data_IF_628080441543
#
_entry.id   IF_628080441543
#
_cell.length_a   1.000
_cell.length_b   1.000
_cell.length_c   1.000
_cell.angle_alpha   90.00
_cell.angle_beta   90.00
_cell.angle_gamma   90.00
#
_symmetry.space_group_name_H-M   'P 1'
#
loop_
_entity.id
_entity.type
_entity.pdbx_description
1 polymer ?
#
# COMPACT_ATOMS: atom_id res chain seq x y z
N UNK A 1 -46.57 -37.49 -16.60
CA UNK A 1 -45.58 -37.42 -15.79
C UNK A 1 -44.13 -36.74 -16.35
N UNK A 2 -43.69 -37.86 -17.64
CA UNK A 2 -42.29 -37.28 -18.16
C UNK A 2 -42.27 -35.44 -18.54
N UNK A 3 -43.45 -35.07 -19.14
CA UNK A 3 -43.58 -33.64 -19.62
C UNK A 3 -43.34 -32.71 -17.83
N UNK A 4 -44.14 -33.31 -17.20
CA UNK A 4 -43.66 -32.31 -16.07
C UNK A 4 -42.31 -32.26 -15.57
N UNK A 5 -42.04 -33.43 -15.30
CA UNK A 5 -40.33 -33.62 -15.10
C UNK A 5 -39.62 -32.59 -15.66
N UNK A 6 -39.69 -32.42 -17.05
CA UNK A 6 -38.96 -31.36 -17.96
C UNK A 6 -39.16 -30.30 -18.19
N UNK A 7 -40.01 -29.98 -17.55
CA UNK A 7 -40.86 -28.48 -17.09
C UNK A 7 -39.92 -27.47 -16.00
N UNK A 8 -39.92 -28.59 -15.21
CA UNK A 8 -39.89 -28.67 -13.88
C UNK A 8 -38.38 -28.25 -13.72
N UNK A 9 -37.15 -29.06 -14.49
CA UNK A 9 -36.22 -29.16 -14.69
C UNK A 9 -35.52 -28.17 -15.01
N UNK A 10 -36.52 -27.46 -16.12
CA UNK A 10 -35.89 -26.50 -17.18
C UNK A 10 -36.79 -25.30 -16.45
N UNK A 11 -37.80 -24.78 -16.26
CA UNK A 11 -38.04 -23.15 -14.75
C UNK A 11 -37.32 -23.52 -13.36
N UNK A 12 -36.83 -24.93 -13.18
CA UNK A 12 -35.96 -24.81 -12.36
C UNK A 12 -34.14 -24.80 -12.77
N UNK A 13 -33.55 -24.45 -13.76
CA UNK A 13 -32.57 -24.56 -14.57
C UNK A 13 -32.65 -22.67 -14.74
N UNK A 14 -33.62 -22.25 -15.42
CA UNK A 14 -33.75 -21.04 -16.05
C UNK A 14 -33.99 -20.19 -14.23
N UNK A 15 -34.77 -20.16 -12.94
CA UNK A 15 -34.41 -19.52 -12.08
C UNK A 15 -33.05 -19.55 -11.43
N UNK A 16 -32.45 -20.72 -10.90
CA UNK A 16 -30.71 -20.98 -10.98
C UNK A 16 -30.28 -20.39 -11.59
N UNK A 17 -30.11 -20.24 -13.33
CA UNK A 17 -29.36 -18.95 -13.48
C UNK A 17 -29.51 -17.74 -13.69
N UNK A 18 -31.01 -17.36 -13.47
CA UNK A 18 -31.11 -16.32 -12.82
C UNK A 18 -31.12 -15.38 -11.24
N UNK A 19 -30.71 -16.60 -10.79
CA UNK A 19 -30.57 -16.58 -9.45
C UNK A 19 -28.97 -16.47 -8.89
N UNK A 20 -28.06 -17.39 -9.83
CA UNK A 20 -26.73 -17.32 -10.06
C UNK A 20 -26.70 -15.75 -11.05
N UNK A 21 -27.16 -15.55 -11.59
CA UNK A 21 -26.61 -13.88 -12.37
C UNK A 21 -27.37 -13.03 -11.63
N UNK A 22 -28.10 -12.95 -10.38
CA UNK A 22 -28.30 -11.77 -9.37
C UNK A 22 -27.11 -12.06 -8.44
N UNK A 23 -26.46 -12.46 -8.20
CA UNK A 23 -24.86 -13.00 -7.36
C UNK A 23 -24.18 -12.74 -7.53
N UNK A 24 -23.36 -12.49 -8.70
CA UNK A 24 -21.51 -12.05 -9.10
C UNK A 24 -21.66 -10.62 -9.95
N UNK A 25 -22.35 -9.80 -10.33
CA UNK A 25 -22.00 -8.19 -10.55
C UNK A 25 -23.08 -7.76 -10.48
N UNK A 26 -22.72 -6.76 -9.35
CA UNK A 26 -23.41 -5.74 -8.94
C UNK A 26 -23.83 -5.51 -7.33
N UNK A 27 -23.29 -6.11 -6.68
CA UNK A 27 -23.54 -6.31 -5.10
C UNK A 27 -22.95 -4.85 -4.43
N UNK A 28 -21.38 -4.46 -4.72
CA UNK A 28 -20.50 -3.99 -3.70
C UNK A 28 -20.86 -2.53 -4.43
N UNK A 29 -21.31 -2.46 -5.49
CA UNK A 29 -21.69 -0.87 -5.55
C UNK A 29 -22.81 -0.53 -5.54
N UNK A 30 -23.89 -1.21 -5.41
CA UNK A 30 -25.17 -0.97 -4.83
C UNK A 30 -25.04 -0.50 -2.75
N UNK A 31 -23.76 -1.36 -2.34
CA UNK A 31 -23.96 -2.07 -1.06
C UNK A 31 -23.08 -0.17 -0.92
N UNK A 32 -22.19 0.31 -1.50
CA UNK A 32 -21.46 1.69 -1.41
C UNK A 32 -22.60 3.03 -1.24
N UNK A 33 -23.65 2.69 -2.29
CA UNK A 33 -24.83 3.59 -2.24
C UNK A 33 -25.73 3.69 -1.58
N UNK A 34 -25.81 2.34 -0.63
CA UNK A 34 -26.55 2.16 0.11
C UNK A 34 -25.85 2.77 1.44
N UNK A 35 -24.58 2.51 1.64
CA UNK A 35 -23.82 3.20 2.94
C UNK A 35 -23.93 4.99 2.73
N UNK A 36 -23.54 5.24 1.35
CA UNK A 36 -23.99 6.98 1.26
C UNK A 36 -25.08 7.04 1.46
N UNK A 37 -26.38 6.66 0.95
CA UNK A 37 -28.11 7.01 1.73
C UNK A 37 -27.56 7.31 3.02
N UNK A 38 -27.40 5.96 3.31
CA UNK A 38 -27.89 5.65 5.36
C UNK A 38 -26.62 6.82 6.29
N UNK A 39 -25.77 7.50 5.21
CA UNK A 39 -24.79 8.27 6.35
C UNK A 39 -24.89 9.61 5.81
N UNK A 40 -26.10 9.46 5.06
CA UNK A 40 -26.44 11.19 4.77
C UNK A 40 -25.97 12.05 4.06
N UNK A 41 -25.23 10.93 3.25
CA UNK A 41 -24.40 11.70 2.09
C UNK A 41 -24.91 12.18 0.73
N UNK A 42 -26.72 11.80 1.06
CA UNK A 42 -27.46 12.03 -0.16
C UNK A 42 -27.73 13.39 0.47
N UNK A 43 -28.47 13.61 -0.81
CA UNK A 43 -28.77 15.73 -0.31
C UNK A 43 -30.31 15.33 -1.07
N UNK A 44 -31.61 16.14 0.14
CA UNK A 44 -32.74 16.27 -0.08
C UNK A 44 -33.24 17.31 -0.92
N UNK A 45 -34.07 17.55 -2.15
CA UNK A 45 -34.25 18.85 -3.03
C UNK A 45 -35.86 18.35 -3.11
N UNK A 46 -36.31 19.14 -2.39
CA UNK A 46 -37.89 18.76 -2.43
C UNK A 46 -38.42 17.59 -2.40
N UNK A 47 -38.92 16.76 -3.30
CA UNK A 47 -39.09 15.24 -3.81
C UNK A 47 -38.06 14.87 -4.41
N UNK A 48 -36.68 15.48 -4.67
CA UNK A 48 -36.05 14.92 -4.85
C UNK A 48 -34.79 14.37 -4.33
N UNK A 49 -33.98 13.22 -4.59
CA UNK A 49 -32.55 13.34 -3.84
C UNK A 49 -32.32 12.73 -4.86
N UNK A 50 -30.78 13.68 -4.71
CA UNK A 50 -29.50 13.63 -5.06
C UNK A 50 -28.57 12.77 -4.61
N UNK A 51 -28.01 11.56 -5.19
CA UNK A 51 -27.17 11.01 -5.15
C UNK A 51 -25.61 11.03 -5.77
N UNK A 52 -24.87 10.32 -5.04
CA UNK A 52 -23.74 10.07 -5.26
C UNK A 52 -23.73 9.19 -7.26
N UNK A 53 -23.26 9.77 -7.95
CA UNK A 53 -23.64 8.94 -9.23
C UNK A 53 -22.37 8.14 -9.78
N UNK A 54 -22.08 6.60 -10.09
CA UNK A 54 -21.48 5.78 -10.32
C UNK A 54 -20.67 6.04 -11.69
N UNK A 55 -19.71 7.12 -12.26
CA UNK A 55 -19.09 7.12 -13.27
C UNK A 55 -18.78 5.88 -13.85
N UNK A 56 -17.44 5.15 -12.99
CA UNK A 56 -16.36 4.02 -13.39
C UNK A 56 -16.51 3.19 -12.56
N UNK A 57 -15.70 2.41 -12.82
CA UNK A 57 -15.43 0.87 -12.15
C UNK A 57 -14.37 -0.01 -12.44
N UNK A 58 -13.07 0.28 -12.05
CA UNK A 58 -12.34 -0.43 -11.97
C UNK A 58 -11.63 -1.30 -11.34
N UNK A 59 -11.61 -2.47 -11.57
CA UNK A 59 -11.07 -3.56 -10.79
C UNK A 59 -9.26 -3.92 -11.09
N UNK A 60 -8.37 -3.99 -10.03
CA UNK A 60 -7.56 -4.32 -10.16
C UNK A 60 -6.58 -5.83 -9.51
N UNK A 61 -5.43 -6.25 -9.58
CA UNK A 61 -4.99 -7.27 -8.61
C UNK A 61 -5.18 -6.48 -7.07
N UNK A 62 -4.87 -5.75 -6.77
CA UNK A 62 -4.13 -5.13 -5.47
C UNK A 62 -6.43 -4.72 -4.82
N UNK A 63 -6.82 -4.67 -5.32
CA UNK A 63 -8.45 -4.03 -5.06
C UNK A 63 -9.06 -3.44 -6.44
N UNK A 64 -10.30 -2.87 -5.69
CA UNK A 64 -11.08 -2.18 -6.59
C UNK A 64 -11.24 -0.44 -6.52
N UNK A 65 -11.03 0.05 -7.42
CA UNK A 65 -11.38 1.57 -8.02
C UNK A 65 -12.71 1.99 -8.29
N UNK A 66 -13.63 3.10 -7.31
CA UNK A 66 -14.69 3.27 -7.91
C UNK A 66 -14.71 5.15 -7.81
N UNK A 67 -15.59 5.42 -8.92
CA UNK A 67 -15.31 6.88 -9.33
C UNK A 67 -17.01 6.97 -9.26
N UNK A 68 -16.85 8.09 -8.19
CA UNK A 68 -18.50 9.12 -8.64
C UNK A 68 -18.54 10.16 -8.86
N UNK A 69 -19.31 10.75 -9.08
CA UNK A 69 -20.23 12.43 -9.00
C UNK A 69 -20.34 12.79 -8.02
N UNK A 70 -19.50 13.72 -7.47
CA UNK A 70 -20.47 14.32 -6.16
C UNK A 70 -21.32 14.63 -6.24
N UNK A 71 -22.80 14.63 -5.47
CA UNK A 71 -23.70 15.49 -5.75
C UNK A 71 -23.49 16.76 -5.45
N UNK A 72 -24.79 17.84 -6.12
CA UNK A 72 -24.61 19.25 -5.56
C UNK A 72 -25.19 19.63 -3.95
N UNK A 73 -23.98 19.86 -3.25
CA UNK A 73 -24.48 20.68 -1.86
C UNK A 73 -23.95 19.29 -0.71
N UNK A 74 -22.61 18.70 -2.11
CA UNK A 74 -21.82 17.93 -1.22
C UNK A 74 -20.55 18.33 -1.39
N UNK A 75 -19.45 18.31 -0.85
CA UNK A 75 -18.21 18.14 -0.52
C UNK A 75 -17.51 17.08 -0.83
N UNK A 76 -16.16 17.12 -0.96
CA UNK A 76 -15.00 15.52 -0.89
C UNK A 76 -14.54 15.70 0.79
N UNK A 77 -14.87 16.43 1.48
CA UNK A 77 -14.81 16.83 2.65
C UNK A 77 -15.73 16.34 3.67
N UNK A 78 -16.91 16.32 3.13
CA UNK A 78 -18.20 15.04 3.45
C UNK A 78 -17.82 13.60 3.54
N UNK A 79 -17.21 13.19 2.40
CA UNK A 79 -17.03 12.29 2.28
C UNK A 79 -15.99 11.56 2.96
N UNK A 80 -14.59 12.70 3.43
CA UNK A 80 -13.76 12.43 4.34
C UNK A 80 -14.34 11.83 5.63
N UNK A 81 -15.03 12.73 5.81
CA UNK A 81 -15.57 12.78 7.44
C UNK A 81 -16.39 11.54 7.51
N UNK A 82 -16.42 10.60 6.45
CA UNK A 82 -17.69 9.83 6.74
C UNK A 82 -16.36 8.41 5.84
N UNK A 83 -15.25 8.70 6.50
CA UNK A 83 -14.56 7.18 5.39
C UNK A 83 -14.89 6.01 6.49
N UNK A 84 -14.54 5.97 7.82
CA UNK A 84 -14.53 4.82 8.74
C UNK A 84 -15.82 4.15 8.36
N UNK A 85 -17.32 4.87 8.28
CA UNK A 85 -18.32 4.45 8.06
C UNK A 85 -18.30 4.10 7.01
N UNK A 86 -17.70 3.81 5.32
CA UNK A 86 -17.94 3.54 3.99
C UNK A 86 -16.65 2.21 4.54
N UNK A 87 -15.95 2.37 5.48
CA UNK A 87 -14.59 1.24 5.94
C UNK A 87 -15.47 0.23 6.14
N UNK A 88 -16.11 0.53 7.53
CA UNK A 88 -16.82 -0.25 8.29
C UNK A 88 -17.48 -1.21 7.45
N UNK A 89 -18.73 -0.09 6.75
CA UNK A 89 -19.52 -0.78 5.87
C UNK A 89 -19.28 -1.40 4.86
N UNK A 90 -18.07 -1.26 4.00
CA UNK A 90 -17.33 -2.58 3.24
C UNK A 90 -16.78 -3.97 3.85
N UNK A 91 -16.62 -3.38 5.28
CA UNK A 91 -16.10 -4.75 5.97
C UNK A 91 -17.30 -5.61 6.75
N UNK A 92 -18.41 -5.34 6.67
CA UNK A 92 -19.44 -5.89 7.14
C UNK A 92 -19.93 -7.16 6.48
N UNK A 93 -19.74 -8.29 6.57
CA UNK A 93 -19.77 -9.72 6.31
C UNK A 93 -21.11 -10.29 6.14
N UNK A 94 -21.64 -10.43 5.36
CA UNK A 94 -22.69 -12.23 5.64
C UNK A 94 -21.50 -13.16 5.40
N UNK A 95 -21.64 -13.90 6.53
CA UNK A 95 -21.35 -15.02 6.08
C UNK A 95 -22.04 -15.80 5.05
N UNK A 96 -22.00 -15.80 3.90
CA UNK A 96 -22.47 -16.86 3.24
C UNK A 96 -21.45 -17.80 1.80
N UNK A 97 -21.12 -18.95 2.66
CA UNK A 97 -20.53 -19.90 1.89
C UNK A 97 -20.58 -20.02 0.72
N UNK A 98 -19.48 -19.84 -0.32
CA UNK A 98 -19.66 -19.92 -1.69
C UNK A 98 -19.35 -21.39 -2.05
N UNK A 99 -20.55 -22.43 -2.62
CA UNK A 99 -20.35 -23.76 -3.19
C UNK A 99 -18.58 -24.29 -4.61
N UNK A 100 -17.97 -22.82 -4.54
CA UNK A 100 -16.40 -22.91 -5.46
C UNK A 100 -15.51 -23.08 -4.00
N UNK A 101 -15.90 -22.53 -3.08
CA UNK A 101 -14.77 -22.87 -1.78
C UNK A 101 -15.15 -24.49 -1.45
N UNK A 102 -15.77 -24.81 -1.27
CA UNK A 102 -16.14 -26.39 -1.18
C UNK A 102 -14.97 -27.31 -2.43
N UNK A 103 -15.59 -26.74 -3.22
CA UNK A 103 -14.80 -27.48 -4.90
C UNK A 103 -13.25 -27.08 -4.45
N UNK A 104 -12.90 -26.63 -4.17
CA UNK A 104 -11.63 -25.97 -3.70
C UNK A 104 -10.56 -27.05 -2.91
N UNK A 105 -11.65 -27.65 -1.63
CA UNK A 105 -10.90 -28.44 -0.25
C UNK A 105 -10.90 -29.98 -1.01
N UNK A 106 -9.53 -30.42 -1.74
CA UNK A 106 -8.99 -31.67 -1.40
C UNK A 106 -9.21 -32.43 -0.51
N UNK A 107 -10.25 -33.90 -0.75
CA UNK A 107 -10.51 -34.12 0.28
C UNK A 107 -9.46 -35.61 0.95
N UNK A 108 -9.06 -34.48 1.96
CA UNK A 108 -8.14 -34.64 3.17
C UNK A 108 -8.05 -34.91 4.77
N UNK A 109 -7.36 -35.72 5.41
CA UNK A 109 -7.69 -35.49 6.52
C UNK A 109 -7.68 -34.39 7.66
N UNK A 110 -7.18 -33.14 6.92
CA UNK A 110 -6.70 -32.03 7.67
C UNK A 110 -7.81 -31.25 6.72
N UNK A 111 -8.96 -31.17 6.04
CA UNK A 111 -10.17 -30.81 5.50
C UNK A 111 -10.87 -29.46 6.87
N UNK A 112 -10.86 -30.13 7.98
CA UNK A 112 -11.43 -29.33 9.31
C UNK A 112 -10.47 -27.95 9.45
N UNK A 113 -9.19 -28.61 9.29
CA UNK A 113 -8.15 -27.37 9.90
C UNK A 113 -7.35 -26.69 8.89
N UNK A 114 -7.75 -27.02 7.37
CA UNK A 114 -7.58 -26.10 6.31
C UNK A 114 -9.20 -25.32 6.13
N UNK A 115 -10.45 -25.83 6.36
CA UNK A 115 -11.71 -24.70 6.13
C UNK A 115 -11.18 -23.83 7.78
N UNK A 116 -11.21 -24.27 9.24
CA UNK A 116 -10.77 -23.45 10.03
C UNK A 116 -9.75 -22.04 9.50
N UNK A 117 -8.63 -22.42 9.06
CA UNK A 117 -7.85 -21.62 8.71
C UNK A 117 -8.10 -20.27 7.68
N UNK A 118 -8.77 -21.18 6.16
CA UNK A 118 -9.51 -20.68 4.97
C UNK A 118 -10.96 -19.46 6.28
N UNK A 119 -11.15 -20.04 7.16
CA UNK A 119 -12.43 -19.00 7.37
C UNK A 119 -11.61 -18.47 8.32
N UNK A 120 -11.37 -18.57 9.37
CA UNK A 120 -10.30 -17.82 9.89
C UNK A 120 -9.61 -16.66 9.24
N UNK A 121 -8.85 -16.81 8.05
CA UNK A 121 -8.07 -15.92 7.22
C UNK A 121 -9.25 -14.83 6.84
N UNK A 122 -10.65 -15.13 5.97
CA UNK A 122 -11.28 -14.87 6.04
C UNK A 122 -12.10 -13.92 6.73
N UNK A 123 -11.92 -14.15 8.03
CA UNK A 123 -12.32 -13.18 9.18
C UNK A 123 -11.50 -12.38 9.98
N UNK A 124 -10.40 -12.18 9.52
CA UNK A 124 -9.06 -11.23 9.40
C UNK A 124 -9.16 -10.82 8.14
N UNK A 125 -9.25 -10.70 6.86
CA UNK A 125 -9.02 -9.72 5.87
C UNK A 125 -9.99 -8.76 5.63
N UNK A 126 -9.52 -7.47 6.27
CA UNK A 126 -9.84 -6.58 6.65
C UNK A 126 -9.92 -5.34 5.33
N UNK A 127 -10.70 -5.28 4.20
CA UNK A 127 -10.32 -4.41 3.34
C UNK A 127 -10.23 -2.71 3.84
N UNK A 128 -8.71 -1.90 3.78
CA UNK A 128 -8.69 -0.44 3.97
C UNK A 128 -9.06 0.23 2.64
N UNK A 129 -9.67 1.36 2.64
CA UNK A 129 -10.41 2.39 2.03
C UNK A 129 -9.69 3.69 1.88
N UNK A 130 -9.19 4.41 0.45
CA UNK A 130 -8.62 4.93 0.32
C UNK A 130 -9.33 6.31 -0.02
N UNK A 131 -9.89 7.38 0.16
CA UNK A 131 -10.44 8.76 -0.72
C UNK A 131 -9.79 9.77 -1.27
N UNK A 132 -9.41 10.25 -2.50
CA UNK A 132 -8.85 10.53 -3.70
C UNK A 132 -10.20 11.58 -4.07
N UNK A 133 -10.01 12.75 -4.43
CA UNK A 133 -10.31 13.63 -5.61
C UNK A 133 -9.59 14.30 -7.01
N UNK A 134 -10.25 14.10 -8.00
CA UNK A 134 -9.45 14.30 -8.82
C UNK A 134 -10.38 15.04 -9.95
N UNK A 135 -11.39 15.42 -9.38
CA UNK A 135 -12.82 15.92 -10.31
C UNK A 135 -13.99 15.21 -9.93
N UNK A 136 -13.59 14.11 -9.66
CA UNK A 136 -13.98 13.03 -8.94
C UNK A 136 -13.96 12.15 -7.89
N UNK A 137 -14.99 11.70 -6.90
CA UNK A 137 -14.27 11.24 -6.33
C UNK A 137 -14.09 9.73 -6.36
N UNK A 138 -12.94 9.55 -6.25
CA UNK A 138 -12.13 8.23 -6.09
C UNK A 138 -12.35 7.72 -4.92
N UNK A 139 -12.39 5.74 -4.43
CA UNK A 139 -12.79 5.22 -3.74
C UNK A 139 -11.67 3.98 -3.85
N UNK A 140 -10.63 3.66 -3.31
CA UNK A 140 -9.95 3.09 -3.27
C UNK A 140 -10.04 1.75 -2.34
N UNK A 141 -10.76 0.62 -2.56
CA UNK A 141 -10.81 -0.69 -1.33
C UNK A 141 -9.70 -1.41 -1.96
N UNK A 142 -8.75 -1.39 -1.11
CA UNK A 142 -7.83 -2.82 -1.18
C UNK A 142 -8.50 -4.08 -0.48
N UNK A 143 -7.67 -4.72 -1.05
CA UNK A 143 -8.22 -6.43 -0.32
C UNK A 143 -7.55 -6.42 0.74
N UNK A 144 -6.07 -5.83 1.23
CA UNK A 144 -5.32 -6.05 2.26
C UNK A 144 -5.45 -4.87 2.82
N UNK A 145 -4.79 -4.64 3.90
CA UNK A 145 -4.93 -3.52 4.40
C UNK A 145 -3.53 -3.29 4.91
N UNK A 146 -2.95 -1.86 4.53
CA UNK A 146 -0.99 -1.64 4.65
C UNK A 146 -0.73 -2.59 6.31
N UNK A 147 0.62 -3.28 6.08
CA UNK A 147 1.12 -3.56 7.27
C UNK A 147 1.21 -2.19 8.38
N UNK A 148 0.79 -2.61 9.46
CA UNK A 148 1.24 -1.60 10.86
C UNK A 148 3.23 -1.80 10.74
N UNK A 149 3.37 -2.81 10.23
CA UNK A 149 5.21 -2.70 10.73
C UNK A 149 5.61 -3.66 9.43
N UNK A 150 6.42 -3.17 8.94
CA UNK A 150 7.43 -3.84 7.72
C UNK A 150 8.65 -3.89 8.24
N UNK A 151 9.44 -5.73 8.22
CA UNK A 151 10.21 -6.00 8.89
C UNK A 151 11.20 -6.12 8.51
N UNK A 152 12.50 -5.44 9.13
CA UNK A 152 13.66 -5.00 8.03
C UNK A 152 14.20 -6.33 7.44
N UNK A 153 14.25 -6.05 5.78
CA UNK A 153 14.70 -6.80 4.90
C UNK A 153 16.03 -6.43 3.97
N UNK A 154 16.74 -7.14 3.60
CA UNK A 154 18.22 -6.96 3.37
C UNK A 154 17.94 -6.75 1.80
N UNK A 155 18.78 -5.82 0.79
CA UNK A 155 18.32 -5.67 -0.52
C UNK A 155 20.01 -6.59 -0.93
N UNK A 156 19.84 -6.06 -1.71
CA UNK A 156 20.87 -6.62 -2.47
C UNK A 156 21.82 -5.41 -3.54
N UNK A 157 23.29 -5.27 -3.47
CA UNK A 157 24.13 -4.85 -3.90
C UNK A 157 23.67 -3.12 -3.57
N UNK A 158 23.45 -1.76 -4.56
CA UNK A 158 22.89 -0.63 -3.51
C UNK A 158 21.66 -0.44 -3.47
N UNK A 159 20.83 -1.14 -3.37
CA UNK A 159 19.24 -1.40 -2.87
C UNK A 159 19.06 -1.81 -1.90
N UNK A 160 18.12 -0.47 -1.07
CA UNK A 160 17.72 -0.86 -0.13
C UNK A 160 16.29 -1.02 0.31
N UNK A 161 15.99 -1.62 1.10
CA UNK A 161 13.76 -1.30 1.24
C UNK A 161 13.58 -0.08 2.25
N UNK A 162 12.42 0.52 1.44
CA UNK A 162 12.17 1.57 1.65
C UNK A 162 10.61 1.60 2.15
N UNK A 163 10.35 0.42 1.74
CA UNK A 163 8.50 -0.10 2.77
C UNK A 163 7.94 -0.89 1.97
N UNK A 164 6.48 -0.58 1.79
CA UNK A 164 5.62 -1.65 1.13
C UNK A 164 4.26 -0.71 0.24
N UNK A 165 4.07 -0.95 -0.42
CA UNK A 165 3.00 -0.44 -1.17
C UNK A 165 1.88 -1.09 -1.57
N UNK A 166 0.90 0.13 -1.13
CA UNK A 166 -0.57 -0.37 -1.74
C UNK A 166 -0.86 -1.31 -2.44
N UNK A 167 -0.30 -1.48 -3.24
CA UNK A 167 -0.26 -2.88 -4.99
C UNK A 167 0.28 -4.23 -3.79
N UNK A 168 -0.52 -4.32 -3.14
CA UNK A 168 -0.69 -6.02 -2.68
C UNK A 168 0.51 -6.22 -1.70
N UNK A 169 0.77 -4.68 -0.65
CA UNK A 169 1.82 -4.73 0.01
C UNK A 169 3.23 -4.96 -0.51
N UNK A 170 3.62 -4.56 -1.56
CA UNK A 170 4.79 -5.35 -2.34
C UNK A 170 5.63 -4.38 -2.04
N UNK A 171 6.68 -4.91 -1.66
CA UNK A 171 8.30 -4.00 -0.94
C UNK A 171 8.63 -2.92 -2.04
N UNK A 172 9.24 -2.45 -1.85
CA UNK A 172 9.85 -0.80 -2.56
C UNK A 172 11.19 -1.16 -2.18
N UNK A 173 12.32 -0.93 -3.53
CA UNK A 173 13.65 -0.55 -3.01
C UNK A 173 13.94 0.96 -3.72
N UNK A 174 14.76 0.85 -2.56
CA UNK A 174 15.57 2.74 -3.61
C UNK A 174 16.85 1.78 -4.38
N UNK A 175 17.29 2.51 -4.60
CA UNK A 175 18.74 1.70 -6.02
C UNK A 175 19.60 2.89 -5.84
N UNK A 176 20.73 3.28 -5.41
CA UNK A 176 21.18 4.16 -4.97
C UNK A 176 22.64 4.10 -6.24
N UNK A 177 22.47 3.01 -7.20
CA UNK A 177 22.94 3.04 -8.20
C UNK A 177 22.21 3.86 -9.06
N UNK A 178 21.48 3.65 -9.52
CA UNK A 178 20.13 4.58 -10.33
C UNK A 178 20.16 5.77 -9.97
N UNK A 179 20.19 6.36 -8.45
CA UNK A 179 19.66 6.90 -7.98
C UNK A 179 20.16 7.78 -6.69
N UNK A 180 21.53 8.29 -7.29
CA UNK A 180 22.31 7.95 -5.72
C UNK A 180 22.13 9.25 -4.85
N UNK A 181 21.17 10.34 -4.73
CA UNK A 181 21.15 11.43 -4.17
C UNK A 181 19.57 11.31 -3.26
N UNK A 182 19.39 11.06 -2.08
CA UNK A 182 18.33 11.35 -1.27
C UNK A 182 17.67 12.42 -0.98
N UNK A 183 16.25 12.87 -0.73
CA UNK A 183 16.08 14.26 0.01
C UNK A 183 15.06 13.52 1.14
N UNK A 184 14.85 13.46 2.06
CA UNK A 184 14.04 13.16 3.52
C UNK A 184 13.48 13.92 3.87
N UNK A 185 12.19 14.66 3.34
CA UNK A 185 11.03 15.10 4.54
C UNK A 185 10.06 14.59 5.27
N UNK A 186 9.71 15.85 6.45
CA UNK A 186 8.74 14.75 7.24
C UNK A 186 8.67 15.73 8.32
N UNK A 187 7.28 15.65 9.48
CA UNK A 187 7.64 16.15 10.70
C UNK A 187 7.85 15.06 11.68
N UNK A 188 8.41 15.12 12.60
CA UNK A 188 9.09 14.29 14.29
C UNK A 188 7.70 13.59 14.20
N UNK A 189 7.85 11.92 14.52
CA UNK A 189 6.95 11.32 14.66
C UNK A 189 6.91 10.54 13.60
N UNK A 190 7.37 11.53 12.30
CA UNK A 190 6.77 10.43 10.96
C UNK A 190 7.74 9.18 10.57
N UNK A 191 9.04 8.85 11.46
CA UNK A 191 9.56 7.60 10.75
C UNK A 191 11.04 8.25 9.96
N UNK A 192 11.25 9.86 9.84
CA UNK A 192 12.24 9.66 9.17
C UNK A 192 13.69 9.09 9.51
N UNK A 193 14.08 9.37 11.75
CA UNK A 193 14.80 8.95 12.10
C UNK A 193 15.23 7.12 11.75
N UNK A 194 14.14 6.49 11.70
CA UNK A 194 13.84 5.07 11.19
C UNK A 194 14.33 4.59 10.28
N UNK A 195 13.91 5.26 9.40
CA UNK A 195 14.49 5.07 7.91
C UNK A 195 15.84 5.31 7.04
N UNK A 196 16.65 6.34 7.97
CA UNK A 196 18.27 6.60 7.82
C UNK A 196 18.59 5.62 8.63
N UNK A 197 18.11 5.07 9.88
CA UNK A 197 18.96 3.87 10.34
C UNK A 197 19.18 2.74 9.75
N UNK A 198 17.52 2.13 9.08
CA UNK A 198 17.46 1.19 8.13
C UNK A 198 18.47 1.11 6.88
N UNK A 199 18.55 2.59 6.54
CA UNK A 199 19.30 2.98 5.05
C UNK A 199 21.00 2.25 5.26
N UNK A 200 21.14 3.09 6.32
CA UNK A 200 22.61 2.77 6.63
C UNK A 200 22.87 1.49 7.04
N UNK A 201 21.68 0.85 8.07
CA UNK A 201 21.95 -0.92 8.71
C UNK A 201 22.23 -1.34 7.11
N UNK A 202 21.31 -1.09 6.69
CA UNK A 202 21.06 -1.55 4.87
C UNK A 202 22.34 -2.07 4.12
N UNK A 203 22.83 -0.75 4.26
CA UNK A 203 24.24 -0.40 3.72
C UNK A 203 25.40 -0.91 3.98
N UNK A 204 25.79 -1.35 5.50
CA UNK A 204 26.68 -1.92 6.00
C UNK A 204 26.94 -3.38 6.22
N UNK A 205 25.62 -3.80 5.95
CA UNK A 205 25.23 -5.24 5.82
C UNK A 205 25.50 -5.80 4.53
N UNK A 206 25.06 -5.08 3.13
CA UNK A 206 25.12 -5.61 2.05
C UNK A 206 26.56 -4.78 1.12
N UNK A 207 27.53 -4.18 1.43
CA UNK A 207 28.43 -3.15 1.19
C UNK A 207 29.66 -3.04 2.31
N UNK A 208 29.82 -4.05 2.97
CA UNK A 208 30.52 -4.21 4.12
C UNK A 208 32.29 -3.56 3.90
N UNK A 209 32.48 -3.82 2.96
CA UNK A 209 33.86 -3.30 2.72
C UNK A 209 34.23 -2.11 1.68
N UNK A 210 32.81 -1.86 1.02
CA UNK A 210 32.58 -0.70 -0.27
C UNK A 210 31.86 0.40 0.33
N UNK A 211 30.99 0.65 1.33
CA UNK A 211 30.69 1.71 2.18
C UNK A 211 31.64 2.18 2.75
N UNK A 212 31.80 3.80 2.36
CA UNK A 212 32.35 4.33 3.57
C UNK A 212 31.28 5.57 4.13
N UNK A 213 31.15 5.48 5.59
CA UNK A 213 30.06 6.61 6.03
C UNK A 213 30.85 8.12 6.53
N UNK A 214 30.03 9.14 5.92
CA UNK A 214 30.36 10.44 6.76
C UNK A 214 29.16 11.10 7.03
N UNK A 215 29.15 10.99 8.86
CA UNK A 215 27.85 11.62 9.31
C UNK A 215 27.98 13.03 9.40
N UNK A 216 26.87 13.54 9.67
CA UNK A 216 26.63 15.25 10.05
C UNK A 216 24.87 14.84 11.10
N UNK A 217 25.41 14.98 11.83
CA UNK A 217 24.36 15.53 13.51
C UNK A 217 24.91 16.27 14.16
N UNK A 218 24.04 17.25 13.46
CA UNK A 218 23.90 18.78 14.13
C UNK A 218 22.94 18.84 15.65
N UNK A 219 22.49 17.78 15.96
CA UNK A 219 21.47 18.07 16.89
C UNK A 219 22.38 17.08 18.02
N UNK A 220 23.63 16.73 18.27
CA UNK A 220 24.58 16.69 19.27
C UNK A 220 24.18 15.45 19.55
N UNK A 221 24.51 14.59 18.31
CA UNK A 221 24.97 13.48 18.42
C UNK A 221 23.12 12.42 18.67
N UNK A 222 22.31 13.22 18.82
CA UNK A 222 20.65 12.60 18.96
C UNK A 222 20.37 11.08 18.20
N UNK A 223 21.00 10.88 16.72
CA UNK A 223 20.41 10.20 15.52
C UNK A 223 21.41 9.71 15.48
N UNK A 224 22.82 9.81 15.22
CA UNK A 224 23.83 9.00 14.55
C UNK A 224 24.61 8.78 15.31
N UNK A 225 24.91 9.15 16.34
CA UNK A 225 26.39 8.28 17.80
C UNK A 225 26.17 7.60 17.61
N UNK A 226 25.47 5.99 17.79
CA UNK A 226 25.19 5.27 17.54
C UNK A 226 26.20 4.52 16.55
N UNK A 227 26.13 5.21 15.37
CA UNK A 227 27.37 4.63 14.37
C UNK A 227 28.89 4.98 14.51
N UNK A 228 29.51 6.10 15.32
CA UNK A 228 30.24 6.44 15.28
C UNK A 228 31.93 5.69 15.57
N UNK A 229 31.11 4.41 16.12
CA UNK A 229 32.76 3.23 16.52
C UNK A 229 32.22 1.99 15.03
N UNK A 230 31.64 2.59 14.16
CA UNK A 230 31.80 1.32 12.88
C UNK A 230 32.69 1.53 12.19
N UNK A 231 33.19 0.32 11.71
CA UNK A 231 34.00 0.15 10.84
C UNK A 231 33.89 0.90 9.97
N UNK A 232 33.04 0.78 9.62
CA UNK A 232 32.24 1.85 7.68
C UNK A 232 32.66 3.08 7.95
N UNK A 233 32.28 3.91 9.10
CA UNK A 233 32.18 4.94 9.55
C UNK A 233 33.89 6.17 9.41
N UNK A 234 33.85 6.75 8.47
CA UNK A 234 35.20 7.47 8.15
C UNK A 234 35.19 8.58 9.20
N UNK A 235 33.88 9.52 9.38
CA UNK A 235 33.70 10.71 10.35
C UNK A 235 32.51 10.76 10.93
N UNK A 236 32.49 11.52 11.92
CA UNK A 236 30.82 12.00 12.22
C UNK A 236 31.56 13.46 12.56
N UNK A 237 30.36 14.51 12.31
CA UNK A 237 30.42 16.07 12.14
C UNK A 237 29.07 16.32 13.70
N UNK A 238 29.27 17.20 14.62
CA UNK A 238 28.28 17.34 15.29
C UNK A 238 28.34 18.85 15.54
N UNK A 239 29.26 19.51 14.86
CA UNK A 239 29.74 21.31 14.79
C UNK A 239 29.18 21.73 13.59
N UNK A 240 28.87 23.05 13.18
CA UNK A 240 28.64 23.50 11.65
C UNK A 240 30.03 23.61 11.23
N UNK A 241 31.08 24.05 11.59
CA UNK A 241 32.14 24.19 11.21
C UNK A 241 32.50 22.40 11.11
N UNK A 242 32.82 21.78 12.14
CA UNK A 242 33.22 20.39 11.27
C UNK A 242 32.55 19.82 10.05
N UNK A 243 31.37 19.98 9.69
CA UNK A 243 30.37 19.60 8.88
C UNK A 243 31.20 20.60 7.50
N UNK A 244 31.28 21.83 7.65
CA UNK A 244 31.93 22.66 6.52
C UNK A 244 33.29 22.04 6.17
N UNK A 245 34.36 21.77 6.71
CA UNK A 245 35.36 20.88 6.32
C UNK A 245 35.48 19.64 6.23
N UNK A 246 34.32 19.16 6.11
CA UNK A 246 33.81 17.61 6.10
C UNK A 246 33.84 17.83 4.42
N UNK A 247 32.46 18.81 4.22
CA UNK A 247 31.81 18.88 2.65
C UNK A 247 33.54 19.52 1.92
N UNK A 248 34.32 19.81 2.41
CA UNK A 248 35.82 20.54 1.51
C UNK A 248 36.30 19.59 1.18
N UNK A 249 36.35 18.23 2.20
CA UNK A 249 37.36 17.10 2.10
C UNK A 249 36.23 16.41 1.61
N UNK A 250 35.21 15.61 1.29
CA UNK A 250 34.29 15.01 0.03
C UNK A 250 34.36 15.81 -1.20
N UNK A 251 34.37 17.23 -1.32
CA UNK A 251 34.60 17.67 -2.36
C UNK A 251 36.37 17.46 -3.32
N UNK A 252 37.07 17.60 -2.41
CA UNK A 252 38.52 17.10 -2.92
C UNK A 252 38.50 15.41 -3.59
N UNK A 253 38.10 15.44 -2.44
CA UNK A 253 37.79 13.36 -2.85
C UNK A 253 37.10 12.84 -4.62
N UNK A 254 35.75 13.67 -4.40
CA UNK A 254 35.35 13.71 -5.93
C UNK A 254 36.28 13.96 -7.25
N UNK A 255 36.63 15.15 -6.39
CA UNK A 255 37.54 15.46 -7.98
C UNK A 255 38.47 14.71 -8.09
N UNK A 256 39.58 14.31 -7.24
CA UNK A 256 40.66 13.54 -7.37
C UNK A 256 39.88 12.18 -7.98
N UNK A 257 38.96 11.38 -7.87
CA UNK A 257 38.25 10.29 -8.16
C UNK A 257 37.88 10.44 -9.79
N UNK A 258 37.00 11.88 -9.47
CA UNK A 258 36.52 12.44 -11.48
C UNK A 258 38.06 12.41 -12.04
N UNK A 259 38.78 12.80 -11.75
CA UNK A 259 40.17 13.20 -12.37
C UNK A 259 40.89 11.69 -12.92
N UNK A 260 40.89 10.67 -11.96
CA UNK A 260 41.43 9.66 -12.35
C UNK A 260 40.43 8.83 -13.23
N UNK A 261 39.30 8.78 -13.34
CA UNK A 261 38.47 8.32 -14.10
C UNK A 261 38.63 8.67 -15.55
N UNK A 262 38.92 9.64 -15.69
CA UNK A 262 38.79 10.30 -17.09
C UNK A 262 39.95 10.03 -17.47
N UNK A 263 41.02 10.15 -16.77
CA UNK A 263 43.09 9.78 -17.18
C UNK A 263 42.86 8.23 -17.34
N UNK A 264 42.03 7.42 -16.35
CA UNK A 264 42.13 5.92 -17.12
C UNK A 264 40.99 5.03 -17.76
N UNK A 265 40.59 6.51 -18.70
CA UNK A 265 40.04 5.52 -19.77
C UNK A 265 38.32 4.58 -19.96
N UNK A 266 38.14 4.96 -18.42
CA UNK A 266 37.12 3.84 -18.11
C UNK A 266 35.50 4.91 -18.37
N UNK A 267 35.01 4.14 -19.55
CA UNK A 267 34.06 4.85 -20.00
C UNK A 267 33.00 4.21 -18.79
N UNK A 268 31.91 4.74 -18.01
CA UNK A 268 30.99 4.39 -17.50
C UNK A 268 29.75 3.49 -18.58
N UNK A 269 29.64 2.17 -18.56
CA UNK A 269 28.54 1.67 -19.27
C UNK A 269 27.37 2.18 -18.86
#
# INVERSE_FOLDING_TARGET
MIFEVVTTTIFGAISLKAYRSKSEVGNDSKKISKIFALSGLNVKDGNQTLTAQQFKKRNYDWGVEYRYRIPLGRSFEDYVAKQNVIESGKNTRSVKLKLKDLKALKLDRNIFSNIKSLYTKKLTDRKEIELSYDGMLIIRVYNEPLPKMVSFQEGKGWKVVFGATRDRNKLIFHDFEKIPHLCLGGATRYGKSNLINCIITSLIKQQPDNVKLHLIDLKGGVELCDYENVNQTISIAYEPEEAYQFNQFLNQEITIYLEWLFTSQITTR
#
